data_IF_470451356017
#
_entry.id   IF_470451356017
#
_cell.length_a   1.000
_cell.length_b   1.000
_cell.length_c   1.000
_cell.angle_alpha   90.00
_cell.angle_beta   90.00
_cell.angle_gamma   90.00
#
_symmetry.space_group_name_H-M   'P 1'
#
loop_
_entity.id
_entity.type
_entity.pdbx_description
1 polymer ?
#
# COMPACT_ATOMS: atom_id res chain seq x y z
N UNK A 1 -11.80 -26.95 -15.96
CA UNK A 1 -10.72 -27.63 -15.18
C UNK A 1 -9.53 -27.00 -15.57
N UNK A 2 -8.92 -26.17 -14.40
CA UNK A 2 -7.66 -25.58 -14.34
C UNK A 2 -6.40 -26.19 -15.17
N UNK A 3 -5.79 -26.60 -16.56
CA UNK A 3 -4.73 -27.27 -16.51
C UNK A 3 -3.51 -26.09 -16.77
N UNK A 4 -2.52 -26.23 -15.11
CA UNK A 4 -1.44 -25.53 -15.78
C UNK A 4 -0.25 -26.34 -16.53
N UNK A 5 0.70 -25.37 -17.33
CA UNK A 5 1.69 -25.53 -18.42
C UNK A 5 2.21 -24.22 -17.82
N UNK A 6 3.78 -24.82 -17.24
CA UNK A 6 5.15 -24.28 -16.81
C UNK A 6 5.73 -23.76 -17.84
N UNK A 7 5.77 -22.83 -18.49
CA UNK A 7 6.43 -21.87 -19.57
C UNK A 7 7.22 -20.24 -18.70
N UNK A 8 8.74 -20.47 -19.18
CA UNK A 8 9.56 -19.44 -18.15
C UNK A 8 9.39 -18.04 -18.58
N UNK A 9 8.45 -17.16 -18.33
CA UNK A 9 7.98 -15.91 -18.39
C UNK A 9 6.26 -16.39 -17.60
N UNK A 10 6.43 -15.50 -16.46
CA UNK A 10 5.64 -15.09 -14.95
C UNK A 10 4.13 -14.12 -15.80
N UNK A 11 4.03 -14.41 -16.95
CA UNK A 11 2.53 -14.05 -16.88
C UNK A 11 1.42 -14.86 -16.61
N UNK A 12 0.61 -14.26 -15.87
CA UNK A 12 -1.01 -14.77 -16.00
C UNK A 12 -1.81 -13.58 -16.50
N UNK A 13 -2.27 -14.82 -17.47
CA UNK A 13 -3.28 -15.02 -18.46
C UNK A 13 -4.60 -14.91 -18.04
N UNK A 14 -5.57 -14.12 -17.80
CA UNK A 14 -6.73 -14.23 -16.87
C UNK A 14 -7.90 -14.16 -18.40
N UNK A 15 -8.85 -15.30 -19.17
CA UNK A 15 -9.80 -15.47 -19.83
C UNK A 15 -11.04 -15.23 -19.19
N UNK A 16 -11.67 -14.65 -19.11
CA UNK A 16 -13.07 -14.45 -19.20
C UNK A 16 -14.19 -15.31 -20.66
N UNK A 17 -14.80 -16.01 -19.89
CA UNK A 17 -15.42 -16.99 -20.90
C UNK A 17 -16.83 -15.96 -21.50
N UNK A 18 -17.14 -14.99 -21.28
CA UNK A 18 -18.54 -14.58 -21.77
C UNK A 18 -17.58 -12.59 -22.68
N UNK A 19 -16.79 -12.74 -22.60
CA UNK A 19 -16.32 -12.01 -23.47
C UNK A 19 -16.26 -12.28 -24.93
N UNK A 20 -17.65 -11.32 -25.44
CA UNK A 20 -17.81 -12.32 -26.89
C UNK A 20 -17.84 -11.27 -28.14
N UNK A 21 -16.69 -10.36 -28.05
CA UNK A 21 -16.34 -9.46 -29.28
C UNK A 21 -14.78 -9.02 -29.07
N UNK A 22 -13.74 -9.61 -29.67
CA UNK A 22 -12.94 -8.68 -29.64
C UNK A 22 -11.00 -9.29 -29.12
N UNK A 23 -9.98 -8.70 -29.75
CA UNK A 23 -9.28 -9.63 -28.26
C UNK A 23 -9.05 -8.89 -27.26
N UNK A 24 -8.94 -9.98 -26.13
CA UNK A 24 -9.09 -9.16 -24.50
C UNK A 24 -8.11 -8.42 -24.25
N UNK A 25 -8.52 -7.11 -23.55
CA UNK A 25 -7.68 -6.66 -22.87
C UNK A 25 -6.70 -6.78 -22.67
N UNK A 26 -4.69 -6.01 -22.25
CA UNK A 26 -3.69 -6.91 -22.16
C UNK A 26 -3.33 -5.36 -21.17
N UNK A 27 -3.51 -5.71 -19.44
CA UNK A 27 -3.09 -5.46 -18.29
C UNK A 27 -1.85 -5.72 -18.31
N UNK A 28 -0.31 -4.59 -17.65
CA UNK A 28 0.32 -4.99 -17.39
C UNK A 28 0.45 -5.04 -15.48
N UNK A 29 0.62 -5.78 -14.97
CA UNK A 29 0.53 -5.89 -13.42
C UNK A 29 1.72 -5.78 -12.37
N UNK A 30 2.16 -5.18 -11.95
CA UNK A 30 3.25 -4.40 -11.04
C UNK A 30 3.57 -5.39 -9.65
N UNK A 31 4.01 -6.86 -9.17
CA UNK A 31 3.27 -7.81 -8.08
C UNK A 31 4.75 -7.64 -7.18
N UNK A 32 5.05 -6.05 -6.27
CA UNK A 32 5.18 -6.17 -5.40
C UNK A 32 4.79 -7.44 -3.70
N UNK A 33 5.89 -8.45 -3.73
CA UNK A 33 6.02 -9.32 -2.82
C UNK A 33 7.40 -9.05 -1.62
N UNK A 34 6.50 -9.11 -0.08
CA UNK A 34 7.51 -8.90 0.88
C UNK A 34 7.08 -9.69 1.73
N UNK A 35 8.22 -10.86 1.84
CA UNK A 35 8.18 -12.23 2.41
C UNK A 35 8.79 -11.95 3.97
N UNK A 36 9.58 -11.07 4.15
CA UNK A 36 10.06 -10.87 5.76
C UNK A 36 9.48 -10.46 6.27
N UNK A 37 8.32 -10.74 6.39
CA UNK A 37 7.23 -10.19 7.68
C UNK A 37 6.54 -11.12 8.01
N UNK A 38 6.93 -11.84 9.40
CA UNK A 38 6.09 -12.93 9.92
C UNK A 38 4.86 -12.73 10.06
N UNK A 39 3.42 -13.31 10.37
CA UNK A 39 2.39 -12.90 10.96
C UNK A 39 2.24 -12.67 12.32
N UNK A 40 1.23 -11.81 12.35
CA UNK A 40 1.67 -10.80 14.08
C UNK A 40 2.33 -10.30 14.31
N UNK A 41 3.49 -10.34 13.64
CA UNK A 41 4.57 -9.91 13.89
C UNK A 41 4.61 -8.19 13.12
N UNK A 42 6.22 -7.56 12.91
CA UNK A 42 6.49 -6.78 12.47
C UNK A 42 7.69 -6.63 11.52
N UNK A 43 8.10 -6.11 10.35
CA UNK A 43 8.87 -6.51 9.22
C UNK A 43 10.09 -6.69 9.92
N UNK A 44 10.93 -7.49 10.00
CA UNK A 44 12.58 -7.47 10.35
C UNK A 44 13.36 -6.15 10.05
N UNK A 45 13.28 -5.43 9.31
CA UNK A 45 14.09 -4.43 9.02
C UNK A 45 13.06 -2.98 8.88
N UNK A 46 12.89 -1.81 9.74
CA UNK A 46 12.25 -0.94 9.59
C UNK A 46 12.93 0.06 8.14
N UNK A 47 13.87 0.01 7.44
CA UNK A 47 14.60 -0.02 6.22
C UNK A 47 14.03 -0.28 5.40
N UNK A 48 13.97 -1.73 5.17
CA UNK A 48 13.47 -2.61 4.12
C UNK A 48 11.74 -2.13 3.92
N UNK A 49 10.62 -2.32 4.63
CA UNK A 49 9.76 -1.52 4.74
C UNK A 49 9.18 -0.01 4.41
N UNK A 50 10.31 0.61 4.54
CA UNK A 50 10.41 1.91 4.06
C UNK A 50 10.59 1.79 2.60
N UNK A 51 11.60 1.36 2.08
CA UNK A 51 12.03 1.20 0.78
C UNK A 51 10.73 0.77 0.25
N UNK A 52 10.16 -0.30 0.63
CA UNK A 52 9.00 -1.00 -0.33
C UNK A 52 7.93 -0.33 -0.21
N UNK A 53 7.76 0.58 0.57
CA UNK A 53 6.90 2.23 0.18
C UNK A 53 7.14 2.82 -0.59
N UNK A 54 8.30 3.75 -0.53
CA UNK A 54 9.16 3.93 -1.73
C UNK A 54 9.07 3.56 -3.05
N UNK A 55 9.05 1.81 -3.03
CA UNK A 55 9.39 1.62 -4.66
C UNK A 55 7.61 1.21 -4.89
N UNK A 56 6.75 1.42 -3.94
CA UNK A 56 5.74 0.96 -4.69
C UNK A 56 4.92 2.24 -4.99
N UNK A 57 5.13 3.24 -4.27
CA UNK A 57 4.89 4.80 -5.00
C UNK A 57 5.28 4.95 -5.90
N UNK A 58 6.75 4.33 -6.24
CA UNK A 58 7.23 5.08 -7.62
C UNK A 58 6.81 3.92 -8.92
N UNK A 59 6.54 2.83 -8.68
CA UNK A 59 6.43 1.73 -9.51
C UNK A 59 4.36 1.99 -10.01
N UNK A 60 3.72 2.84 -8.83
CA UNK A 60 2.47 2.99 -8.76
C UNK A 60 2.23 4.67 -10.01
N UNK A 61 3.29 5.41 -9.91
CA UNK A 61 3.56 6.39 -10.77
C UNK A 61 4.04 6.10 -12.12
N UNK A 62 4.88 4.98 -12.45
CA UNK A 62 5.57 4.85 -13.90
C UNK A 62 3.88 4.53 -14.73
N UNK A 63 4.55 5.44 -16.08
CA UNK A 63 3.20 5.18 -16.81
C UNK A 63 2.78 3.66 -17.14
N UNK A 64 1.53 3.27 -17.16
CA UNK A 64 0.78 2.23 -17.92
C UNK A 64 0.79 2.48 -19.47
N UNK A 65 1.35 1.61 -19.79
CA UNK A 65 1.09 1.15 -21.31
C UNK A 65 -0.39 1.28 -21.31
N UNK A 66 -0.63 2.54 -22.37
CA UNK A 66 -2.45 2.41 -22.77
C UNK A 66 -1.99 1.54 -23.75
N UNK A 67 -3.50 0.75 -23.70
CA UNK A 67 -3.80 0.15 -24.60
C UNK A 67 -4.30 1.06 -26.39
N UNK A 68 -3.78 0.40 -27.25
CA UNK A 68 -2.87 1.40 -28.32
C UNK A 68 -3.95 2.12 -28.65
N UNK A 69 -3.40 3.57 -28.19
CA UNK A 69 -4.33 4.84 -28.81
C UNK A 69 -5.18 5.15 -27.75
N UNK A 70 -5.13 4.43 -26.34
CA UNK A 70 -6.10 5.27 -25.05
C UNK A 70 -5.18 6.67 -24.48
N UNK A 71 -5.94 7.29 -24.18
CA UNK A 71 -5.27 8.72 -23.15
C UNK A 71 -4.30 8.10 -21.97
N UNK A 72 -3.64 8.08 -21.52
CA UNK A 72 -3.00 7.78 -20.19
C UNK A 72 -3.86 8.82 -19.01
N UNK A 73 -4.33 7.97 -18.05
CA UNK A 73 -5.21 8.53 -17.28
C UNK A 73 -4.28 9.52 -16.01
N UNK A 74 -4.30 10.78 -16.11
CA UNK A 74 -3.08 11.58 -15.28
C UNK A 74 -3.17 11.18 -13.73
N UNK A 75 -4.00 10.42 -13.16
CA UNK A 75 -3.38 9.94 -11.95
C UNK A 75 -3.13 8.68 -12.00
N UNK A 76 -2.46 8.01 -11.06
CA UNK A 76 -1.94 6.60 -10.82
C UNK A 76 -3.70 6.25 -10.28
N UNK A 77 -3.30 4.68 -10.70
CA UNK A 77 -4.50 4.19 -10.19
C UNK A 77 -4.44 3.48 -8.08
N UNK A 78 -5.29 2.87 -7.55
CA UNK A 78 -5.28 2.50 -6.03
C UNK A 78 -3.98 1.45 -6.32
N UNK A 79 -3.45 1.15 -5.10
CA UNK A 79 -2.79 0.02 -5.09
C UNK A 79 -3.44 -1.10 -4.31
N UNK A 80 -3.25 -2.23 -4.82
CA UNK A 80 -3.78 -2.95 -3.96
C UNK A 80 -2.54 -3.68 -2.83
N UNK A 81 -3.04 -3.72 -1.92
CA UNK A 81 -2.54 -4.46 -0.79
C UNK A 81 -2.77 -5.34 0.02
N UNK A 82 -2.39 -6.44 0.12
CA UNK A 82 -3.27 -7.91 1.08
C UNK A 82 -1.95 -7.88 1.69
N UNK A 83 -2.25 -8.89 2.65
CA UNK A 83 -1.34 -10.18 3.47
C UNK A 83 -2.21 -11.44 3.54
N UNK A 84 -2.53 -12.27 4.65
CA UNK A 84 -3.24 -13.17 5.12
C UNK A 84 -4.88 -12.42 5.35
N UNK A 85 -4.77 -12.25 6.24
CA UNK A 85 -6.93 -11.75 6.27
C UNK A 85 -6.68 -10.24 6.09
N UNK A 86 -5.77 -9.60 5.60
CA UNK A 86 -5.71 -8.31 5.06
C UNK A 86 -5.96 -7.42 5.58
N UNK A 87 -5.42 -7.39 6.88
CA UNK A 87 -5.79 -6.00 8.16
C UNK A 87 -4.76 -5.88 9.42
N UNK A 88 -3.96 -7.18 9.77
CA UNK A 88 -2.78 -6.53 10.42
C UNK A 88 -1.53 -5.93 9.44
N UNK A 89 -0.50 -6.87 8.60
CA UNK A 89 0.05 -6.25 8.20
C UNK A 89 0.34 -5.15 6.92
N UNK A 90 -1.36 -5.72 6.06
CA UNK A 90 -1.97 -4.94 5.38
C UNK A 90 -2.19 -3.23 5.94
N UNK A 91 -2.56 -3.33 6.69
CA UNK A 91 -2.89 -1.90 7.32
C UNK A 91 -1.82 -1.47 8.00
N UNK A 92 -1.11 -2.06 8.65
CA UNK A 92 0.84 -1.36 8.73
C UNK A 92 1.30 -0.82 8.11
N UNK A 93 0.96 -1.46 6.95
CA UNK A 93 1.65 -1.07 5.30
C UNK A 93 0.77 0.33 4.95
N UNK A 94 -0.21 0.65 5.22
CA UNK A 94 -1.02 1.23 4.82
C UNK A 94 -0.82 2.23 5.97
N UNK A 95 -1.16 2.40 6.65
CA UNK A 95 -0.93 3.36 7.85
C UNK A 95 0.17 4.41 7.66
N UNK A 96 1.54 3.33 7.35
CA UNK A 96 2.69 3.76 7.27
C UNK A 96 3.20 4.29 5.90
N UNK A 97 2.45 3.95 4.78
CA UNK A 97 2.36 4.89 3.73
C UNK A 97 1.89 6.47 3.84
N UNK A 98 0.57 6.19 4.51
CA UNK A 98 -0.27 7.10 4.47
C UNK A 98 0.48 8.69 5.20
N UNK A 99 1.26 8.16 6.39
CA UNK A 99 1.85 9.08 7.47
C UNK A 99 2.72 9.72 6.74
N UNK A 100 3.74 8.53 6.11
CA UNK A 100 4.65 8.99 5.33
C UNK A 100 4.32 10.06 4.23
N UNK A 101 3.19 10.13 3.37
CA UNK A 101 2.67 10.96 2.79
C UNK A 101 2.55 12.59 3.37
N UNK A 102 1.61 12.49 5.04
CA UNK A 102 1.07 13.26 5.54
C UNK A 102 2.58 14.37 6.14
N UNK A 103 3.51 13.43 6.17
CA UNK A 103 5.00 14.33 6.77
C UNK A 103 6.02 14.64 5.76
N UNK A 104 5.38 14.89 4.13
CA UNK A 104 6.19 14.81 2.71
C UNK A 104 6.94 14.34 2.99
N UNK A 105 7.33 12.78 3.11
CA UNK A 105 8.74 12.18 2.64
C UNK A 105 8.06 11.23 1.56
N UNK A 106 7.06 11.43 1.60
CA UNK A 106 6.45 10.27 0.32
C UNK A 106 5.52 11.36 -0.59
N UNK A 107 5.42 11.52 -1.89
CA UNK A 107 4.84 12.65 -2.60
C UNK A 107 3.08 12.16 -2.40
N UNK A 108 2.41 13.51 -2.31
CA UNK A 108 0.69 13.44 -2.47
C UNK A 108 0.58 12.35 -3.43
N UNK A 109 -0.41 11.55 -2.56
CA UNK A 109 -1.02 10.48 -3.22
C UNK A 109 -1.94 11.27 -4.76
N UNK A 110 -2.08 10.50 -5.72
CA UNK A 110 -2.54 11.04 -6.71
C UNK A 110 -4.55 10.79 -6.16
N UNK A 111 -5.38 12.12 -6.61
CA UNK A 111 -6.43 11.88 -6.63
C UNK A 111 -6.79 11.97 -8.12
N UNK A 112 -7.16 10.67 -8.58
CA UNK A 112 -7.72 11.01 -9.64
C UNK A 112 -9.65 11.86 -10.00
N UNK A 113 -10.14 12.45 -10.57
CA UNK A 113 -11.44 12.53 -10.89
C UNK A 113 -12.56 12.38 -10.87
N UNK A 114 -12.31 10.94 -10.42
CA UNK A 114 -13.36 9.78 -9.90
C UNK A 114 -13.09 9.65 -8.23
N UNK A 115 -12.61 10.39 -7.69
CA UNK A 115 -12.02 10.19 -6.26
C UNK A 115 -12.65 11.19 -5.48
N UNK A 116 -13.90 11.38 -5.74
CA UNK A 116 -15.47 12.12 -4.90
C UNK A 116 -15.05 12.30 -3.21
N UNK A 117 -14.55 11.03 -2.92
CA UNK A 117 -14.57 10.63 -1.68
C UNK A 117 -13.96 11.80 -0.63
N UNK A 118 -14.47 12.22 0.13
CA UNK A 118 -14.58 13.39 1.28
C UNK A 118 -14.59 12.34 2.73
N UNK A 119 -13.58 11.62 3.77
CA UNK A 119 -13.57 11.21 4.88
C UNK A 119 -15.00 12.15 5.61
N UNK A 120 -15.68 12.00 5.94
CA UNK A 120 -16.02 12.37 7.13
C UNK A 120 -15.49 12.56 8.70
N UNK A 121 -15.59 13.13 9.50
CA UNK A 121 -15.00 13.04 10.84
C UNK A 121 -15.46 11.74 11.11
N UNK A 122 -14.07 11.70 11.84
CA UNK A 122 -14.58 10.18 12.81
C UNK A 122 -15.42 10.20 13.49
N UNK A 123 -16.47 9.18 13.89
CA UNK A 123 -17.61 9.21 14.75
C UNK A 123 -17.04 8.56 15.74
N UNK A 124 -15.92 8.45 16.40
CA UNK A 124 -15.12 8.21 17.42
C UNK A 124 -14.34 9.34 18.07
N UNK A 125 -15.55 9.99 18.98
CA UNK A 125 -14.58 10.71 20.08
C UNK A 125 -13.51 10.47 20.74
N UNK A 126 -12.35 10.53 20.64
CA UNK A 126 -11.12 10.30 21.51
C UNK A 126 -11.50 10.19 22.56
N UNK A 127 -11.39 8.76 23.90
CA UNK A 127 -11.80 8.90 25.19
C UNK A 127 -10.74 10.39 25.69
N UNK A 128 -11.49 10.67 26.36
CA UNK A 128 -10.79 12.42 26.92
C UNK A 128 -9.33 12.00 27.75
N UNK A 129 -8.84 10.88 28.08
CA UNK A 129 -7.14 10.50 28.06
C UNK A 129 -6.40 10.36 27.13
N UNK A 130 -6.77 9.91 25.96
CA UNK A 130 -5.87 9.82 24.47
C UNK A 130 -5.64 11.42 24.46
N UNK A 131 -4.14 11.08 23.78
CA UNK A 131 -3.80 12.18 23.27
C UNK A 131 -4.21 12.76 21.78
N UNK A 132 -5.01 13.68 22.26
CA UNK A 132 -6.05 14.41 20.82
C UNK A 132 -4.87 14.52 19.64
N UNK A 133 -3.71 14.77 19.49
CA UNK A 133 -2.91 15.34 18.67
C UNK A 133 -1.46 13.66 17.74
N UNK A 134 -2.38 12.82 18.28
CA UNK A 134 -1.57 11.42 18.15
C UNK A 134 -1.84 11.05 16.84
N UNK A 135 -0.94 11.74 15.23
CA UNK A 135 -1.75 11.14 14.55
C UNK A 135 -1.68 9.65 13.91
N UNK A 136 -0.50 9.04 14.37
CA UNK A 136 -0.46 7.22 14.29
C UNK A 136 -1.65 6.85 14.74
N UNK A 137 -2.24 6.95 15.98
CA UNK A 137 -3.76 6.67 16.34
C UNK A 137 -4.90 6.97 15.36
N UNK A 138 -4.81 8.65 14.53
CA UNK A 138 -5.73 8.97 14.11
C UNK A 138 -6.06 8.11 12.71
N UNK A 139 -4.85 7.92 11.97
CA UNK A 139 -4.99 7.78 10.76
C UNK A 139 -4.93 5.45 11.22
N UNK A 140 -4.81 5.18 12.17
CA UNK A 140 -5.36 3.92 12.21
C UNK A 140 -6.30 3.45 12.47
N UNK A 141 -7.54 4.33 13.10
CA UNK A 141 -8.82 4.50 13.67
C UNK A 141 -9.85 5.12 11.97
N UNK A 142 -9.02 5.79 11.26
CA UNK A 142 -9.57 5.93 9.71
C UNK A 142 -9.43 4.92 9.09
N UNK A 143 -8.43 4.07 9.16
CA UNK A 143 -8.26 3.04 8.41
C UNK A 143 -9.76 1.67 8.78
N UNK A 144 -9.61 1.95 10.08
CA UNK A 144 -10.35 0.89 11.15
C UNK A 144 -11.71 1.23 10.93
N UNK A 145 -12.40 2.27 10.37
CA UNK A 145 -13.82 2.72 10.15
C UNK A 145 -14.10 2.45 8.11
N UNK A 146 -12.95 2.28 7.68
CA UNK A 146 -12.82 1.27 6.28
C UNK A 146 -12.64 0.07 6.34
N UNK A 147 -12.22 -0.33 7.21
CA UNK A 147 -11.66 -1.86 7.09
C UNK A 147 -11.57 -2.02 8.58
N UNK A 148 -12.73 -3.17 9.26
CA UNK A 148 -12.08 -3.35 10.74
C UNK A 148 -11.36 -3.98 11.11
N UNK A 149 -9.97 -3.79 11.95
CA UNK A 149 -9.23 -4.02 12.73
C UNK A 149 -7.83 -3.87 11.98
N UNK A 150 -7.97 -3.36 11.19
CA UNK A 150 -6.40 -2.51 10.62
C UNK A 150 -5.61 -2.40 11.30
N UNK A 151 -4.29 -2.85 11.13
CA UNK A 151 -2.94 -2.62 12.11
C UNK A 151 -3.37 -3.71 13.22
N UNK A 152 -3.67 -4.81 13.53
CA UNK A 152 -4.18 -5.94 14.49
C UNK A 152 -3.48 -6.02 15.50
N UNK A 153 -1.91 -5.86 16.13
CA UNK A 153 -1.62 -6.09 16.80
C UNK A 153 -0.26 -4.81 17.37
N UNK A 154 -0.27 -4.53 19.07
CA UNK A 154 0.13 -3.31 19.31
C UNK A 154 1.66 -3.63 18.70
N UNK A 155 2.37 -4.25 18.07
CA UNK A 155 3.34 -4.27 17.98
C UNK A 155 3.97 -3.71 16.55
N UNK A 156 2.73 -3.96 15.53
CA UNK A 156 2.40 -3.51 14.40
C UNK A 156 2.51 -2.02 14.49
N UNK A 157 1.59 -0.99 15.54
CA UNK A 157 1.10 -0.14 15.82
C UNK A 157 2.61 0.61 16.35
N UNK A 158 3.55 0.20 16.98
CA UNK A 158 4.92 0.67 18.08
C UNK A 158 5.65 0.32 16.40
N UNK A 159 5.72 -0.85 15.55
CA UNK A 159 6.55 -0.63 14.20
C UNK A 159 6.39 1.04 13.35
N UNK A 160 4.98 1.14 12.87
CA UNK A 160 4.09 2.75 12.48
C UNK A 160 5.11 4.11 13.15
N UNK A 161 5.02 3.78 14.52
CA UNK A 161 6.13 4.96 15.19
C UNK A 161 7.83 4.59 15.26
N UNK A 162 7.57 3.80 14.99
CA UNK A 162 9.70 3.88 15.04
C UNK A 162 10.18 3.85 13.38
N UNK A 163 8.99 3.29 12.47
CA UNK A 163 9.45 3.54 10.88
C UNK A 163 9.65 5.50 10.79
N UNK A 164 8.56 6.00 11.44
CA UNK A 164 8.53 7.35 11.42
C UNK A 164 9.25 8.19 11.76
N UNK A 165 9.60 7.78 13.25
CA UNK A 165 10.64 8.38 13.47
C UNK A 165 11.83 8.41 13.03
N UNK A 166 12.16 7.03 12.54
CA UNK A 166 13.31 7.11 11.76
C UNK A 166 13.50 7.20 10.62
N UNK A 167 12.71 7.90 9.77
CA UNK A 167 13.05 8.67 8.58
C UNK A 167 12.91 9.80 8.85
N UNK A 168 12.32 10.70 9.66
CA UNK A 168 11.78 12.02 10.18
C UNK A 168 13.63 12.58 10.95
N UNK A 169 14.57 11.15 11.46
CA UNK A 169 16.02 11.45 11.51
C UNK A 169 16.46 11.21 10.46
N UNK A 170 16.63 10.63 9.24
CA UNK A 170 16.60 10.83 8.13
C UNK A 170 17.65 9.49 8.50
N UNK A 171 17.33 8.61 9.07
CA UNK A 171 18.27 7.57 9.00
C UNK A 171 17.97 6.29 8.14
N UNK A 172 17.05 6.17 7.04
CA UNK A 172 17.08 5.72 6.03
C UNK A 172 17.57 6.09 4.74
N UNK A 173 18.04 7.46 4.88
CA UNK A 173 18.92 8.32 3.63
C UNK A 173 20.67 7.81 3.81
N UNK A 174 20.89 6.97 2.77
CA UNK A 174 22.16 6.51 2.62
C UNK A 174 21.73 5.09 2.76
N UNK A 175 21.19 4.16 3.25
CA UNK A 175 21.14 2.84 3.77
C UNK A 175 20.51 2.58 2.09
N UNK A 176 21.12 2.23 1.07
CA UNK A 176 20.89 1.59 -0.33
C UNK A 176 20.62 0.20 0.44
N UNK A 177 20.00 -0.95 -0.07
CA UNK A 177 19.68 -1.73 0.07
C UNK A 177 20.63 -2.82 -0.60
N UNK A 178 21.69 -2.89 0.65
CA UNK A 178 22.68 -3.88 -0.29
C UNK A 178 22.67 -5.62 -0.66
N UNK A 179 23.25 -5.19 -1.48
CA UNK A 179 23.23 -6.63 -2.24
C UNK A 179 22.82 -7.62 -1.69
N UNK A 180 22.12 -8.92 -1.77
CA UNK A 180 21.32 -10.27 -1.05
C UNK A 180 21.35 -10.80 -2.60
#
# INVERSE_FOLDING_TARGET
>A
MRRWVPNLAYGLEITYDDWSEGQSPVFEVRHLAYDNWADHGVPNSPSTAYHLALLADRCNRMPHTPESGGEVDPAPPPILVHCSAGVGRTGTFIAMSSLLRSLGILPAAARPPWDTYTPEASAVTAEDNLPHDDQVVQEIDALREQRTLMVQMPEQMGFVYSVLVAALLGKFEGQRAGSA
#
